data_IF_587655784871
#
_entry.id   IF_587655784871
#
_cell.length_a   1.000
_cell.length_b   1.000
_cell.length_c   1.000
_cell.angle_alpha   90.00
_cell.angle_beta   90.00
_cell.angle_gamma   90.00
#
_symmetry.space_group_name_H-M   'P 1'
#
loop_
_entity.id
_entity.type
_entity.pdbx_description
1 polymer ?
#
# COMPACT_ATOMS: atom_id res chain seq x y z
N UNK A 1 48.35 22.11 60.34
CA UNK A 1 47.87 23.70 59.89
C UNK A 1 48.33 23.16 58.85
N UNK A 2 47.60 22.20 57.89
CA UNK A 2 46.13 22.88 56.96
C UNK A 2 46.67 23.28 55.72
N UNK A 3 46.26 22.79 54.51
CA UNK A 3 46.06 23.54 53.74
C UNK A 3 45.39 22.37 52.56
N UNK A 4 44.22 22.41 52.18
CA UNK A 4 43.69 21.95 51.06
C UNK A 4 44.01 21.39 50.04
N UNK A 5 43.29 20.04 49.46
CA UNK A 5 42.95 18.89 49.20
C UNK A 5 42.46 19.82 47.89
N UNK A 6 43.22 19.44 46.36
CA UNK A 6 42.67 19.97 45.35
C UNK A 6 41.90 18.71 44.32
N UNK A 7 40.62 18.55 44.11
CA UNK A 7 39.97 17.56 44.10
C UNK A 7 39.40 17.99 42.08
N UNK A 8 40.77 17.22 41.68
CA UNK A 8 40.03 16.79 39.96
C UNK A 8 39.39 15.97 39.45
N UNK A 9 37.78 16.07 39.60
CA UNK A 9 37.15 15.34 39.12
C UNK A 9 37.35 14.95 37.56
N UNK A 10 38.04 13.91 36.95
CA UNK A 10 38.32 13.48 35.90
C UNK A 10 36.69 12.45 35.06
N UNK A 11 35.89 13.59 34.41
CA UNK A 11 35.11 13.27 34.28
C UNK A 11 35.06 11.96 33.03
N UNK A 12 35.35 10.91 33.18
CA UNK A 12 35.45 9.50 32.07
C UNK A 12 33.98 9.60 31.20
N UNK A 13 34.03 10.18 30.19
CA UNK A 13 32.76 10.05 28.88
C UNK A 13 33.00 8.28 28.91
N UNK A 14 32.30 7.24 29.18
CA UNK A 14 32.25 6.18 28.97
C UNK A 14 30.72 6.46 27.24
N UNK A 15 31.83 6.08 25.99
CA UNK A 15 30.72 5.94 25.26
C UNK A 15 30.32 4.15 24.42
N UNK A 16 29.50 4.23 24.72
CA UNK A 16 28.55 2.46 23.96
C UNK A 16 27.26 3.20 24.71
N UNK A 17 26.39 2.10 23.44
CA UNK A 17 26.89 1.74 22.08
C UNK A 17 25.56 2.66 21.14
N UNK A 18 25.99 3.47 20.06
CA UNK A 18 24.67 3.55 18.89
C UNK A 18 24.77 2.04 17.94
N UNK A 19 23.99 1.39 18.58
CA UNK A 19 22.68 0.78 17.55
C UNK A 19 22.61 1.39 16.39
N UNK A 20 23.03 1.18 15.40
CA UNK A 20 23.02 1.33 13.89
C UNK A 20 21.59 0.60 13.74
N UNK A 21 20.77 1.15 14.16
CA UNK A 21 19.50 0.13 14.02
C UNK A 21 19.85 0.30 12.41
N UNK A 22 20.03 -0.63 11.58
CA UNK A 22 19.51 -1.41 10.50
C UNK A 22 18.60 -0.90 10.05
N UNK A 23 17.82 -0.13 9.29
CA UNK A 23 16.58 0.29 8.90
C UNK A 23 16.29 -0.97 8.06
N UNK A 24 15.74 -1.74 8.67
CA UNK A 24 14.93 -3.07 8.46
C UNK A 24 14.22 -2.26 7.20
N UNK A 25 14.42 -2.18 5.72
CA UNK A 25 13.40 -1.78 4.79
C UNK A 25 12.34 -2.22 4.39
N UNK A 26 11.81 -1.90 5.08
CA UNK A 26 9.89 -1.95 5.39
C UNK A 26 9.71 -2.52 3.72
N UNK A 27 9.72 -3.86 3.72
CA UNK A 27 9.50 -4.40 2.58
C UNK A 27 8.41 -4.69 2.49
N UNK A 28 8.20 -3.79 1.44
CA UNK A 28 6.29 -3.59 1.21
C UNK A 28 5.97 -4.42 0.47
N UNK A 29 5.03 -5.52 0.56
CA UNK A 29 4.41 -6.35 0.09
C UNK A 29 3.72 -6.49 -1.28
N UNK A 30 4.71 -6.63 -2.15
CA UNK A 30 4.19 -5.93 -3.20
C UNK A 30 2.66 -6.31 -3.97
N UNK A 31 2.01 -5.66 -4.54
CA UNK A 31 1.10 -5.78 -4.82
C UNK A 31 1.13 -6.47 -6.82
N UNK A 32 0.67 -7.91 -7.04
CA UNK A 32 0.76 -8.22 -8.34
C UNK A 32 -0.51 -8.08 -9.25
N UNK A 33 0.12 -8.22 -10.96
CA UNK A 33 -1.23 -8.26 -11.80
C UNK A 33 -1.32 -9.53 -11.81
N UNK A 34 -0.77 -10.81 -11.58
CA UNK A 34 -1.14 -12.37 -11.99
C UNK A 34 0.07 -12.76 -10.28
N UNK A 35 -1.14 -14.42 -10.63
CA UNK A 35 0.02 -15.26 -9.72
C UNK A 35 1.34 -15.60 -10.64
N UNK A 36 2.45 -15.34 -9.58
CA UNK A 36 3.50 -16.00 -10.76
C UNK A 36 3.71 -17.69 -10.35
N UNK A 37 4.38 -17.84 -11.40
CA UNK A 37 4.37 -19.60 -11.42
C UNK A 37 5.27 -20.27 -10.29
N UNK A 38 6.14 -19.50 -9.47
CA UNK A 38 6.88 -19.74 -8.10
C UNK A 38 6.12 -19.74 -6.69
N UNK A 39 4.71 -19.88 -7.09
CA UNK A 39 3.78 -19.77 -5.43
C UNK A 39 4.48 -21.28 -4.57
N UNK A 40 4.86 -20.63 -3.38
CA UNK A 40 5.33 -21.79 -2.63
C UNK A 40 3.87 -21.96 -1.66
N UNK A 41 2.93 -21.04 -1.51
CA UNK A 41 1.66 -21.44 -0.50
C UNK A 41 0.51 -19.98 -1.53
N UNK A 42 -0.88 -20.27 -1.07
CA UNK A 42 -1.36 -19.24 -1.12
C UNK A 42 -2.48 -19.39 0.15
N UNK A 43 -2.13 -18.19 0.87
CA UNK A 43 -2.84 -18.20 2.07
C UNK A 43 -4.37 -17.90 2.23
N UNK A 44 -4.81 -17.32 1.31
CA UNK A 44 -6.21 -16.92 1.44
C UNK A 44 -6.38 -15.73 1.17
N UNK A 45 -7.56 -15.16 1.26
CA UNK A 45 -8.24 -13.83 0.73
C UNK A 45 -7.93 -12.86 1.78
N UNK A 46 -8.02 -11.85 1.43
CA UNK A 46 -7.96 -10.39 1.87
C UNK A 46 -8.88 -9.26 1.36
N UNK A 47 -9.72 -8.16 2.38
CA UNK A 47 -10.53 -7.61 1.65
C UNK A 47 -9.84 -6.47 1.99
N UNK A 48 -9.82 -4.91 1.63
CA UNK A 48 -9.77 -3.88 2.30
C UNK A 48 -10.61 -2.78 1.18
N UNK A 49 -11.39 -1.51 1.69
CA UNK A 49 -12.20 -0.40 1.53
C UNK A 49 -11.21 0.52 1.98
N UNK A 50 -11.59 1.80 1.51
CA UNK A 50 -11.41 2.90 1.81
C UNK A 50 -12.41 4.11 1.34
N UNK A 51 -12.90 5.29 2.27
CA UNK A 51 -13.94 6.45 1.76
C UNK A 51 -15.72 5.50 2.23
N UNK A 52 -16.16 6.34 0.77
CA UNK A 52 -17.54 6.00 1.35
C UNK A 52 -18.42 5.95 -0.25
N UNK A 53 -19.76 5.08 -0.13
CA UNK A 53 -19.98 4.59 -0.92
C UNK A 53 -21.15 5.38 -1.76
N UNK A 54 -21.49 6.75 -0.12
CA UNK A 54 -22.67 7.43 -0.03
C UNK A 54 -21.32 8.91 -0.95
N UNK A 55 -21.23 9.15 -2.05
CA UNK A 55 -20.44 9.97 -2.94
C UNK A 55 -20.73 11.04 -2.91
N UNK A 56 -21.91 11.52 -1.72
CA UNK A 56 -22.53 12.88 -1.30
C UNK A 56 -21.33 13.72 0.22
N UNK A 57 -20.75 14.75 -0.58
CA UNK A 57 -19.52 15.20 -0.31
C UNK A 57 -18.40 14.03 0.10
N UNK A 58 -18.17 12.85 -0.19
CA UNK A 58 -17.15 12.49 0.07
C UNK A 58 -16.07 12.95 -0.91
N UNK A 59 -14.97 12.88 0.26
CA UNK A 59 -13.50 13.04 -0.46
C UNK A 59 -12.81 12.59 -1.04
N UNK A 60 -12.49 12.46 -2.14
CA UNK A 60 -11.56 11.83 -2.92
C UNK A 60 -10.34 11.05 -2.62
N UNK A 61 -10.58 9.65 -2.32
CA UNK A 61 -9.52 8.73 -1.70
C UNK A 61 -8.11 8.44 -2.44
N UNK A 62 -7.39 8.04 -2.55
CA UNK A 62 -6.09 7.35 -3.60
C UNK A 62 -5.72 6.30 -3.27
N UNK A 63 -5.59 5.70 -4.32
CA UNK A 63 -5.08 4.11 -4.97
C UNK A 63 -3.97 3.36 -4.33
N UNK A 64 -2.73 4.47 -3.82
CA UNK A 64 -1.60 4.02 -3.49
C UNK A 64 -2.26 4.19 -1.70
N UNK A 65 -3.04 4.75 -1.04
CA UNK A 65 -3.70 4.39 -0.24
C UNK A 65 -4.28 2.74 0.06
N UNK A 66 -5.01 2.52 -0.88
CA UNK A 66 -5.54 1.48 -0.66
C UNK A 66 -4.69 -0.13 -1.22
N UNK A 67 -3.37 0.42 -2.17
CA UNK A 67 -3.02 -0.80 -2.16
C UNK A 67 -1.78 -1.07 -0.94
N UNK A 68 -1.55 0.23 -0.56
CA UNK A 68 -0.91 0.46 0.67
C UNK A 68 -1.31 -0.54 2.03
N UNK A 69 -2.70 -0.44 2.44
CA UNK A 69 -3.74 -0.91 2.66
C UNK A 69 -3.50 -2.53 2.44
N UNK A 70 -4.19 -3.15 1.42
CA UNK A 70 -3.85 -4.08 0.98
C UNK A 70 -2.45 -5.34 0.93
N UNK A 71 -1.65 -4.03 0.43
CA UNK A 71 -0.43 -5.12 1.16
C UNK A 71 -0.43 -5.46 2.54
N UNK A 72 -0.45 -4.20 3.33
CA UNK A 72 -0.33 -4.48 5.04
C UNK A 72 -1.22 -5.59 5.38
N UNK A 73 -2.68 -5.64 4.67
CA UNK A 73 -3.52 -6.84 5.26
C UNK A 73 -2.72 -8.22 4.51
N UNK A 74 -2.29 -8.04 3.80
CA UNK A 74 -1.47 -9.10 3.21
C UNK A 74 -0.60 -10.03 4.08
N UNK A 75 0.53 -8.71 4.10
CA UNK A 75 1.53 -9.27 5.26
C UNK A 75 1.33 -9.49 7.15
N UNK A 76 0.19 -8.85 7.31
CA UNK A 76 -0.82 -9.56 8.59
C UNK A 76 -1.59 -10.56 8.61
N UNK A 77 -1.34 -11.53 7.37
CA UNK A 77 -2.20 -12.67 7.36
C UNK A 77 -0.71 -13.18 6.50
N UNK A 78 0.44 -13.30 6.59
CA UNK A 78 1.48 -14.12 6.79
C UNK A 78 2.42 -14.07 5.77
N UNK A 79 1.38 -13.31 4.47
CA UNK A 79 2.23 -13.69 2.73
C UNK A 79 2.80 -12.43 2.69
N UNK A 80 4.42 -12.49 1.51
CA UNK A 80 4.93 -12.02 1.21
C UNK A 80 4.73 -10.93 -0.22
N UNK A 81 3.43 -11.70 -1.03
CA UNK A 81 2.88 -10.87 -1.66
C UNK A 81 1.24 -10.73 -2.06
N UNK A 82 0.78 -10.40 -2.81
CA UNK A 82 -0.65 -10.01 -3.01
C UNK A 82 -1.05 -10.08 -4.41
N UNK A 83 -2.03 -11.15 -4.93
CA UNK A 83 -2.48 -10.82 -6.19
C UNK A 83 -3.45 -10.43 -6.13
N UNK A 84 -3.58 -8.85 -6.89
CA UNK A 84 -5.35 -8.23 -6.99
C UNK A 84 -6.26 -9.12 -7.98
N UNK A 85 -7.32 -9.39 -7.12
CA UNK A 85 -8.51 -10.28 -7.70
C UNK A 85 -10.11 -9.51 -8.13
N UNK A 86 -10.21 -8.58 -7.28
CA UNK A 86 -11.03 -7.63 -7.78
C UNK A 86 -10.75 -6.35 -7.24
N UNK A 87 -11.80 -5.33 -7.86
CA UNK A 87 -11.57 -3.92 -7.99
C UNK A 87 -12.91 -3.20 -8.04
N UNK A 88 -13.25 -2.56 -7.45
CA UNK A 88 -14.42 -1.43 -7.32
C UNK A 88 -14.15 -0.16 -6.79
N UNK A 89 -14.61 0.77 -7.40
CA UNK A 89 -14.30 2.10 -7.36
C UNK A 89 -15.50 2.98 -7.73
N UNK A 90 -16.10 3.76 -6.76
CA UNK A 90 -17.17 4.52 -7.07
C UNK A 90 -16.84 5.96 -7.00
N UNK A 91 -16.94 7.09 -8.13
CA UNK A 91 -16.77 8.08 -8.80
C UNK A 91 -17.63 9.13 -8.22
N UNK A 92 -17.36 10.31 -7.74
CA UNK A 92 -18.13 11.65 -7.77
C UNK A 92 -18.52 11.90 -9.05
N UNK A 93 -19.43 13.24 -9.44
CA UNK A 93 -19.86 14.05 -9.80
C UNK A 93 -19.79 14.95 -9.76
N UNK A 94 -19.19 15.89 -9.71
CA UNK A 94 -19.24 17.54 -9.26
C UNK A 94 -19.69 18.40 -10.37
N UNK A 95 -20.84 18.97 -10.47
CA UNK A 95 -21.03 20.05 -10.98
C UNK A 95 -21.14 19.76 -12.67
N UNK A 96 -21.58 18.94 -12.74
CA UNK A 96 -21.44 17.90 -14.10
C UNK A 96 -19.92 17.31 -15.19
N UNK A 97 -19.04 17.52 -13.95
CA UNK A 97 -17.47 16.66 -14.32
C UNK A 97 -17.30 16.02 -13.31
N UNK A 98 -16.75 14.88 -13.67
CA UNK A 98 -16.07 13.83 -13.00
C UNK A 98 -14.81 14.09 -12.19
N UNK A 99 -14.94 13.88 -10.96
CA UNK A 99 -14.12 13.73 -9.92
C UNK A 99 -13.24 12.68 -10.44
N UNK A 100 -11.64 13.06 -11.04
CA UNK A 100 -10.83 12.44 -10.96
C UNK A 100 -9.94 11.42 -10.01
N UNK A 101 -10.65 11.66 -8.75
CA UNK A 101 -10.49 10.64 -7.59
C UNK A 101 -12.11 10.14 -7.38
N UNK A 102 -11.56 9.06 -6.82
CA UNK A 102 -12.88 8.21 -6.98
C UNK A 102 -13.61 8.97 -5.50
N UNK A 103 -14.36 8.75 -4.40
CA UNK A 103 -15.11 8.64 -3.65
C UNK A 103 -15.12 7.55 -2.65
N UNK A 104 -14.84 5.97 -3.05
CA UNK A 104 -14.71 5.13 -2.63
C UNK A 104 -14.01 3.76 -3.73
N UNK A 105 -12.99 3.22 -2.76
CA UNK A 105 -12.06 2.28 -3.35
C UNK A 105 -12.31 0.85 -2.13
N UNK A 106 -12.41 -0.26 -3.13
CA UNK A 106 -12.32 -1.57 -2.59
C UNK A 106 -11.60 -2.78 -3.11
N UNK A 107 -10.63 -3.24 -2.69
CA UNK A 107 -10.26 -4.05 -2.69
C UNK A 107 -10.02 -5.45 -2.68
N UNK A 108 -9.84 -6.68 -3.55
CA UNK A 108 -9.58 -7.54 -2.85
C UNK A 108 -8.16 -8.33 -3.56
N UNK A 109 -7.31 -9.10 -2.26
CA UNK A 109 -6.49 -9.61 -2.97
C UNK A 109 -6.48 -11.34 -2.53
N UNK A 110 -5.43 -12.13 -3.05
CA UNK A 110 -4.99 -13.46 -3.07
C UNK A 110 -3.47 -12.88 -2.70
N UNK A 111 -3.36 -13.20 -1.07
CA UNK A 111 -2.82 -13.77 -0.50
C UNK A 111 -1.30 -15.10 -0.49
N UNK A 112 -0.29 -14.50 -0.77
CA UNK A 112 0.47 -15.57 -1.39
C UNK A 112 2.06 -15.48 -0.76
N UNK A 113 2.53 -16.85 -0.67
CA UNK A 113 4.21 -16.97 0.05
C UNK A 113 4.63 -16.84 -1.69
N UNK A 114 6.18 -15.96 -1.26
CA UNK A 114 6.67 -16.40 -2.87
C UNK A 114 8.30 -16.66 -2.06
N UNK A 115 9.33 -17.61 -3.18
CA UNK A 115 10.18 -17.83 -2.43
C UNK A 115 11.51 -16.92 -1.80
N UNK A 116 12.03 -16.49 -1.07
CA UNK A 116 12.60 -15.52 -0.31
C UNK A 116 13.43 -14.28 -1.25
N UNK A 117 14.23 -15.39 -2.22
CA UNK A 117 15.19 -15.92 -3.49
C UNK A 117 14.32 -15.65 -4.83
N UNK A 118 13.38 -14.38 -4.44
CA UNK A 118 12.67 -13.64 -5.38
C UNK A 118 13.28 -13.27 -6.77
N UNK A 119 14.55 -13.48 -7.06
CA UNK A 119 15.37 -13.35 -8.13
C UNK A 119 14.71 -14.02 -9.06
N UNK A 120 14.41 -15.69 -8.97
CA UNK A 120 14.09 -16.77 -9.71
C UNK A 120 12.48 -16.69 -9.55
N UNK A 121 12.18 -15.60 -9.27
CA UNK A 121 10.57 -15.40 -9.79
C UNK A 121 10.47 -14.20 -10.03
N UNK A 122 9.46 -14.14 -11.37
CA UNK A 122 9.17 -13.36 -12.46
C UNK A 122 7.75 -12.18 -11.52
N UNK A 123 8.03 -11.46 -10.67
CA UNK A 123 6.92 -11.02 -10.20
C UNK A 123 6.35 -9.86 -10.96
N UNK A 124 5.12 -10.00 -11.82
CA UNK A 124 4.95 -8.39 -12.32
C UNK A 124 3.50 -7.61 -11.26
N UNK A 125 4.68 -6.99 -10.57
CA UNK A 125 4.33 -5.67 -9.74
C UNK A 125 3.45 -4.91 -10.00
N UNK A 126 2.16 -4.38 -9.83
CA UNK A 126 1.15 -3.43 -10.47
C UNK A 126 1.98 -2.31 -10.34
N UNK A 127 1.80 -1.28 -11.34
CA UNK A 127 1.93 0.28 -11.26
C UNK A 127 0.64 0.53 -10.72
N UNK A 128 0.38 1.26 -9.67
CA UNK A 128 -0.60 1.92 -9.11
C UNK A 128 -1.10 3.07 -9.70
N UNK A 129 0.48 3.74 -10.21
CA UNK A 129 -0.58 5.12 -11.34
C UNK A 129 -1.08 4.65 -12.18
N UNK A 130 -0.12 3.87 -12.90
CA UNK A 130 -1.04 3.38 -14.70
C UNK A 130 -2.45 2.56 -14.43
N UNK A 131 -2.62 1.95 -13.29
CA UNK A 131 -3.93 1.40 -12.69
C UNK A 131 -4.95 2.59 -12.57
N UNK A 132 -4.54 3.33 -11.50
CA UNK A 132 -5.64 4.67 -11.44
C UNK A 132 -6.01 5.28 -12.74
N UNK A 133 -5.02 5.56 -13.57
CA UNK A 133 -5.44 6.35 -14.72
C UNK A 133 -6.58 5.51 -15.80
N UNK A 134 -5.74 4.33 -15.35
CA UNK A 134 -6.58 3.25 -16.94
C UNK A 134 -8.50 3.07 -15.98
N UNK A 135 -8.41 2.92 -14.27
CA UNK A 135 -9.71 2.87 -13.80
C UNK A 135 -10.40 4.22 -14.11
N UNK A 136 -9.90 5.59 -14.13
CA UNK A 136 -10.66 6.75 -13.79
C UNK A 136 -11.07 6.38 -15.65
N UNK A 137 -10.07 6.37 -16.61
CA UNK A 137 -10.54 5.90 -17.55
C UNK A 137 -11.59 5.43 -18.69
N UNK A 138 -12.26 4.21 -17.74
CA UNK A 138 -13.13 3.49 -18.14
C UNK A 138 -14.59 3.84 -17.44
N UNK A 139 -14.29 4.31 -16.32
CA UNK A 139 -15.47 4.94 -15.48
C UNK A 139 -15.95 6.26 -16.71
N UNK A 140 -14.99 7.04 -17.01
CA UNK A 140 -15.50 8.19 -18.13
C UNK A 140 -16.28 7.67 -19.25
N UNK A 141 -16.07 6.86 -19.68
CA UNK A 141 -16.40 6.06 -20.74
C UNK A 141 -17.58 5.49 -20.74
N UNK A 142 -17.93 4.83 -19.61
CA UNK A 142 -19.21 4.15 -18.99
C UNK A 142 -20.20 5.40 -18.75
N UNK A 143 -20.07 6.74 -18.58
CA UNK A 143 -20.80 7.88 -18.19
C UNK A 143 -20.80 8.17 -19.29
N UNK A 144 -20.45 8.56 -20.51
CA UNK A 144 -20.40 9.24 -21.60
C UNK A 144 -21.11 8.14 -22.32
N UNK A 145 -21.14 6.72 -22.53
CA UNK A 145 -22.05 6.35 -22.98
C UNK A 145 -23.43 5.73 -22.91
N UNK A 146 -23.65 5.90 -20.96
CA UNK A 146 -25.15 5.68 -20.65
C UNK A 146 -25.50 7.65 -21.28
N UNK A 147 -24.60 8.24 -20.92
CA UNK A 147 -25.35 9.85 -21.57
C UNK A 147 -25.65 9.84 -23.26
N UNK A 148 -25.36 9.05 -23.86
CA UNK A 148 -25.54 8.64 -25.42
C UNK A 148 -26.98 8.25 -25.65
N UNK A 149 -27.47 7.52 -24.38
CA UNK A 149 -28.60 6.30 -24.70
C UNK A 149 -29.99 6.99 -24.73
N UNK A 150 -29.84 8.34 -24.67
CA UNK A 150 -30.64 9.26 -24.43
C UNK A 150 -31.48 9.83 -24.83
#
# INVERSE_FOLDING_TARGET
MAMRAMLVVGMLLVAVPAHAGEAASAQTVPVLEAVPGCVEAKMGRVSVSIGSKDTRGARGVSYQRAFDKLARAAADHGGNAVVLRQHEAAYVTRSKKLDPRPGYIALEGLVIRVPTDAATCALAAMDVDAFAERSAGAEREQITTENKSF
#
